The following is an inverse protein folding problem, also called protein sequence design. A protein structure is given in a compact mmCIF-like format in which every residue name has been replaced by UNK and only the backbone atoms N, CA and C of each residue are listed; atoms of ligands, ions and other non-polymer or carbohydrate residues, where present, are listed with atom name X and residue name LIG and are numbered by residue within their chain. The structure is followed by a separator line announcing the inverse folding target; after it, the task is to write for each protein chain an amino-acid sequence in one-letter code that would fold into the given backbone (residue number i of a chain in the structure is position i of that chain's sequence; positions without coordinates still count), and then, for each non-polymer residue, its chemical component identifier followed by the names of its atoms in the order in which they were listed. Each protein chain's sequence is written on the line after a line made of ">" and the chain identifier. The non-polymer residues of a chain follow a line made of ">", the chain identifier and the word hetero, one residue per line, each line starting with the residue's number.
data_IF_510546145384
#
_entry.id   IF_510546145384
#
_cell.length_a   1.000
_cell.length_b   1.000
_cell.length_c   1.000
_cell.angle_alpha   90.00
_cell.angle_beta   90.00
_cell.angle_gamma   90.00
#
_symmetry.space_group_name_H-M   'P 1'
#
loop_
_entity.id
_entity.type
_entity.pdbx_description
1 polymer ?
#
# COMPACT_ATOMS: atom_id res chain seq x y z
N UNK A 1 16.25 -27.38 29.80
CA UNK A 1 16.45 -27.19 27.85
C UNK A 1 16.68 -28.21 27.44
N UNK A 2 15.73 -28.83 26.36
CA UNK A 2 15.49 -30.03 25.52
C UNK A 2 17.14 -29.82 24.56
N UNK A 3 17.93 -30.96 24.70
CA UNK A 3 18.92 -31.18 23.81
C UNK A 3 18.77 -30.45 22.76
N UNK A 4 17.50 -30.84 21.88
CA UNK A 4 16.83 -30.24 20.51
C UNK A 4 17.09 -28.95 20.67
N UNK A 5 16.60 -27.68 21.48
CA UNK A 5 16.76 -26.76 21.78
C UNK A 5 18.11 -26.55 21.64
N UNK A 6 18.79 -26.93 22.45
CA UNK A 6 20.76 -26.06 22.23
C UNK A 6 21.13 -26.30 21.08
N UNK A 7 20.85 -27.78 20.44
CA UNK A 7 21.48 -27.66 18.99
C UNK A 7 21.24 -26.68 17.85
N UNK A 8 19.92 -25.94 17.66
CA UNK A 8 19.03 -25.43 16.71
C UNK A 8 19.78 -23.85 17.72
N UNK A 9 19.88 -23.34 18.51
CA UNK A 9 20.58 -22.68 18.90
C UNK A 9 22.06 -22.33 18.87
N UNK A 10 22.74 -23.12 18.90
CA UNK A 10 24.26 -23.75 18.89
C UNK A 10 24.49 -23.49 17.17
N UNK A 11 23.40 -23.99 16.74
CA UNK A 11 23.58 -23.82 14.46
C UNK A 11 23.04 -22.54 14.20
N UNK A 12 22.11 -21.70 15.02
CA UNK A 12 22.03 -20.39 14.61
C UNK A 12 22.68 -19.62 14.97
N UNK A 13 23.71 -19.72 15.97
CA UNK A 13 24.68 -18.78 16.46
C UNK A 13 26.12 -18.85 15.86
N UNK A 14 26.03 -20.12 15.33
CA UNK A 14 27.08 -20.12 13.59
C UNK A 14 27.06 -19.81 13.39
N UNK A 15 25.83 -19.48 12.44
CA UNK A 15 24.88 -18.62 11.03
C UNK A 15 25.39 -17.67 11.11
N UNK A 16 24.85 -16.91 12.08
CA UNK A 16 25.10 -15.15 12.53
C UNK A 16 26.25 -14.97 12.30
N UNK A 17 27.02 -15.29 13.29
CA UNK A 17 28.53 -15.32 13.33
C UNK A 17 28.98 -15.31 11.95
N UNK A 18 28.67 -16.59 11.12
CA UNK A 18 29.19 -16.49 9.54
C UNK A 18 28.86 -14.97 8.66
N UNK A 19 27.44 -14.87 9.00
CA UNK A 19 26.99 -14.13 8.27
C UNK A 19 27.25 -12.05 8.52
N UNK A 20 27.79 -12.31 9.83
CA UNK A 20 28.33 -10.93 10.61
C UNK A 20 29.63 -10.51 9.43
N UNK A 21 30.34 -11.85 9.80
CA UNK A 21 31.80 -11.94 8.85
C UNK A 21 31.78 -11.80 7.21
N UNK A 22 30.97 -12.03 7.06
CA UNK A 22 30.68 -11.58 5.57
C UNK A 22 30.16 -10.42 5.17
N UNK A 23 29.23 -9.87 6.17
CA UNK A 23 28.83 -8.45 5.90
C UNK A 23 30.00 -7.49 6.44
N UNK A 24 30.77 -7.75 7.06
CA UNK A 24 31.91 -6.53 7.58
C UNK A 24 32.04 -6.07 8.52
N UNK A 25 31.23 -6.59 9.30
CA UNK A 25 30.84 -6.09 10.90
C UNK A 25 31.85 -6.76 11.38
N UNK A 26 32.73 -5.94 12.22
CA UNK A 26 33.75 -6.35 13.27
C UNK A 26 32.82 -6.52 14.65
N UNK A 27 32.82 -7.72 14.97
CA UNK A 27 32.33 -8.43 16.12
C UNK A 27 33.20 -8.84 16.99
N UNK A 28 33.22 -7.85 18.05
CA UNK A 28 34.12 -8.64 19.65
C UNK A 28 33.23 -9.66 20.17
N UNK A 29 34.04 -10.34 21.09
CA UNK A 29 33.79 -11.35 21.84
C UNK A 29 32.99 -10.84 22.90
N UNK A 30 32.98 -9.64 23.57
CA UNK A 30 32.31 -8.59 24.68
C UNK A 30 30.95 -8.66 24.11
N UNK A 31 30.55 -8.45 22.53
CA UNK A 31 29.49 -8.27 21.95
C UNK A 31 28.46 -10.13 22.07
N UNK A 32 29.18 -10.34 21.55
CA UNK A 32 28.91 -11.77 21.66
C UNK A 32 28.38 -12.53 22.66
N UNK A 33 29.28 -12.19 24.06
CA UNK A 33 29.21 -12.55 24.93
C UNK A 33 27.43 -11.74 25.98
N UNK A 34 27.81 -10.01 25.49
CA UNK A 34 26.16 -9.81 25.50
C UNK A 34 24.99 -10.43 24.79
N UNK A 35 25.45 -10.66 23.25
CA UNK A 35 24.35 -11.22 22.91
C UNK A 35 24.02 -12.95 23.53
N UNK A 36 24.83 -13.23 23.85
CA UNK A 36 24.49 -14.60 24.68
C UNK A 36 23.59 -14.73 25.86
N UNK A 37 24.39 -13.73 26.55
CA UNK A 37 23.93 -13.29 28.21
C UNK A 37 21.97 -13.06 27.57
N UNK A 38 21.87 -11.91 27.05
CA UNK A 38 20.75 -11.66 26.39
C UNK A 38 19.66 -12.75 26.01
N UNK A 39 20.55 -13.80 24.71
CA UNK A 39 20.17 -14.96 24.92
C UNK A 39 19.11 -15.82 25.55
N UNK A 40 20.40 -16.02 26.76
CA UNK A 40 20.20 -16.63 27.64
C UNK A 40 19.72 -15.99 29.17
N UNK A 41 19.04 -14.78 29.50
CA UNK A 41 18.13 -14.18 30.44
C UNK A 41 17.61 -13.03 29.00
N UNK A 42 16.91 -13.19 28.95
CA UNK A 42 15.89 -12.50 28.16
C UNK A 42 15.60 -11.19 29.35
N UNK A 43 15.40 -10.00 29.41
CA UNK A 43 14.87 -9.50 30.45
C UNK A 43 13.34 -8.75 30.12
N UNK A 44 12.39 -9.75 30.38
CA UNK A 44 11.56 -9.81 29.77
C UNK A 44 10.36 -8.50 30.61
N UNK A 45 11.03 -8.41 31.68
CA UNK A 45 10.29 -6.82 32.25
C UNK A 45 10.09 -6.03 31.28
N UNK A 46 11.88 -5.36 31.17
CA UNK A 46 11.48 -4.10 30.36
C UNK A 46 10.71 -4.07 28.54
N UNK A 47 10.74 -5.40 28.22
CA UNK A 47 10.33 -5.76 26.75
C UNK A 47 8.82 -5.44 27.42
N UNK A 48 8.08 -6.23 28.16
CA UNK A 48 6.72 -5.62 28.55
C UNK A 48 6.70 -4.30 28.55
N UNK A 49 7.21 -3.76 29.29
CA UNK A 49 6.88 -2.40 29.64
C UNK A 49 7.49 -1.76 28.72
N UNK A 50 7.67 -1.88 28.06
CA UNK A 50 8.04 -1.32 26.21
C UNK A 50 6.79 -1.08 25.47
N UNK A 51 6.72 -3.00 25.52
CA UNK A 51 5.29 -3.05 24.52
C UNK A 51 4.05 -2.60 25.04
N UNK A 52 3.78 -2.76 26.62
CA UNK A 52 3.01 -1.28 27.14
C UNK A 52 3.31 -0.25 26.61
N UNK A 53 4.07 0.74 26.90
CA UNK A 53 4.28 2.01 26.17
C UNK A 53 4.09 2.45 24.95
N UNK A 54 4.56 1.18 24.04
CA UNK A 54 3.68 1.44 22.78
C UNK A 54 2.24 1.74 22.52
N UNK A 55 1.77 0.64 23.21
CA UNK A 55 0.07 0.83 22.65
C UNK A 55 -0.20 1.71 23.44
N UNK A 56 0.07 2.61 24.62
CA UNK A 56 -0.33 3.14 25.19
C UNK A 56 -0.13 4.76 24.35
N UNK A 57 0.92 4.69 24.22
CA UNK A 57 0.99 5.97 23.11
C UNK A 57 -0.06 5.79 22.00
N UNK A 58 -0.32 4.33 21.29
CA UNK A 58 -1.35 4.67 20.40
C UNK A 58 -2.93 5.07 20.84
N UNK A 59 -3.18 4.28 21.83
CA UNK A 59 -4.04 4.83 22.74
C UNK A 59 -4.86 5.92 23.05
N UNK A 60 -3.80 6.50 23.61
CA UNK A 60 -3.59 8.40 23.47
C UNK A 60 -3.87 8.97 22.37
N UNK A 61 -3.10 8.56 21.52
CA UNK A 61 -3.01 9.65 20.03
C UNK A 61 -3.64 9.27 19.17
N UNK A 62 -4.48 7.93 19.11
CA UNK A 62 -5.75 7.56 18.68
C UNK A 62 -7.01 8.35 18.10
N UNK A 63 -7.83 9.11 19.62
CA UNK A 63 -8.68 10.11 19.89
C UNK A 63 -8.49 11.18 18.81
N UNK A 64 -7.25 11.76 19.16
CA UNK A 64 -6.35 13.08 18.59
C UNK A 64 -6.29 13.08 16.81
N UNK A 65 -5.74 12.01 16.56
CA UNK A 65 -5.69 11.04 15.13
C UNK A 65 -7.32 11.41 14.58
N UNK A 66 -8.05 10.71 15.07
CA UNK A 66 -9.30 10.71 14.73
C UNK A 66 -10.07 11.81 14.32
N UNK A 67 -9.73 13.14 15.53
CA UNK A 67 -10.49 14.23 15.18
C UNK A 67 -9.61 15.05 14.15
N UNK A 68 -7.97 15.00 14.12
CA UNK A 68 -7.52 15.40 13.45
C UNK A 68 -7.73 15.11 11.95
N UNK A 69 -8.24 13.65 11.77
CA UNK A 69 -8.92 13.27 10.16
C UNK A 69 -9.95 14.00 9.39
N UNK A 70 -10.84 14.15 10.76
CA UNK A 70 -12.19 14.28 10.31
C UNK A 70 -12.17 15.80 10.40
N UNK A 71 -11.60 16.43 10.54
CA UNK A 71 -11.35 18.14 10.81
C UNK A 71 -10.82 18.47 9.63
N UNK A 72 -9.71 17.88 9.27
CA UNK A 72 -8.96 17.83 8.19
C UNK A 72 -10.03 17.86 7.01
N UNK A 73 -10.52 16.38 6.86
CA UNK A 73 -11.54 16.59 5.51
C UNK A 73 -12.76 16.93 5.78
N UNK A 74 -13.15 17.67 6.50
CA UNK A 74 -14.24 18.55 7.00
C UNK A 74 -13.69 19.85 5.99
N UNK A 75 -12.74 20.67 6.60
CA UNK A 75 -12.34 21.58 6.19
C UNK A 75 -11.73 21.84 4.55
N UNK A 76 -11.00 20.71 4.16
CA UNK A 76 -10.74 20.60 2.55
C UNK A 76 -11.60 20.30 2.02
N UNK A 77 -12.61 19.19 2.31
CA UNK A 77 -13.64 18.70 1.06
C UNK A 77 -14.58 20.11 1.34
N UNK A 78 -14.86 21.13 1.87
CA UNK A 78 -15.97 22.50 2.16
C UNK A 78 -14.92 23.02 1.17
N UNK A 79 -13.44 23.47 1.24
CA UNK A 79 -13.42 24.26 0.35
C UNK A 79 -13.38 23.60 -1.05
N UNK A 80 -13.23 22.32 -1.10
CA UNK A 80 -13.41 21.94 -2.50
C UNK A 80 -14.88 21.91 -3.30
N UNK A 81 -15.37 21.90 -2.40
CA UNK A 81 -17.07 21.92 -2.92
C UNK A 81 -17.35 23.35 -3.15
N UNK A 82 -16.90 24.52 -3.05
CA UNK A 82 -16.74 25.84 -2.61
C UNK A 82 -16.03 26.20 -3.79
N UNK A 83 -14.72 25.53 -4.13
CA UNK A 83 -13.92 25.76 -5.17
C UNK A 83 -13.30 24.70 -6.05
N UNK A 84 -14.32 23.67 -7.03
CA UNK A 84 -13.83 22.41 -7.35
C UNK A 84 -12.89 23.01 -8.07
N UNK A 85 -11.79 21.87 -8.63
CA UNK A 85 -10.79 21.81 -9.20
C UNK A 85 -11.50 21.87 -10.80
N UNK A 86 -10.90 22.94 -11.15
CA UNK A 86 -11.18 22.53 -13.19
C UNK A 86 -9.84 22.19 -13.68
N UNK A 87 -9.85 21.49 -14.45
CA UNK A 87 -8.49 21.07 -15.02
C UNK A 87 -8.28 21.96 -15.72
N UNK A 88 -6.98 22.69 -16.26
CA UNK A 88 -6.66 24.07 -17.57
C UNK A 88 -5.67 23.62 -17.57
N UNK A 89 -5.69 23.71 -19.24
CA UNK A 89 -4.20 23.57 -20.30
C UNK A 89 -3.76 25.07 -19.80
N UNK A 90 -3.10 24.92 -19.60
CA UNK A 90 -1.72 26.18 -19.64
C UNK A 90 -0.23 25.82 -19.87
N UNK A 91 0.36 26.53 -20.89
CA UNK A 91 1.61 26.61 -20.99
C UNK A 91 1.85 24.90 -20.97
N UNK A 92 1.16 24.33 -22.10
CA UNK A 92 1.73 23.29 -22.51
C UNK A 92 1.50 21.85 -21.21
N UNK A 93 0.77 22.60 -20.24
CA UNK A 93 0.64 21.59 -19.10
C UNK A 93 -0.71 21.41 -18.55
N UNK A 94 -1.46 20.40 -18.13
CA UNK A 94 -2.55 20.03 -17.37
C UNK A 94 -2.67 20.13 -16.09
N UNK A 95 -3.05 20.52 -15.31
CA UNK A 95 -3.71 20.49 -13.78
C UNK A 95 -4.89 19.04 -13.57
N UNK A 96 -4.27 18.22 -13.23
CA UNK A 96 -4.67 17.25 -12.72
C UNK A 96 -5.40 16.67 -11.92
N UNK A 97 -4.49 16.92 -11.16
CA UNK A 97 -4.93 17.10 -9.23
C UNK A 97 -5.07 17.83 -8.28
N UNK A 98 -5.74 18.24 -7.57
CA UNK A 98 -5.48 19.22 -6.08
C UNK A 98 -4.35 19.05 -5.55
N UNK A 99 -3.78 19.85 -4.26
CA UNK A 99 -3.19 19.05 -3.61
C UNK A 99 -3.41 18.15 -2.84
N UNK A 100 -4.82 18.79 -2.11
CA UNK A 100 -5.58 17.87 -1.70
C UNK A 100 -5.29 16.16 -2.17
N UNK A 101 -5.61 16.03 -3.11
CA UNK A 101 -5.72 14.20 -3.87
C UNK A 101 -3.95 14.06 -3.13
N UNK A 102 -3.07 14.29 -3.31
CA UNK A 102 -1.62 14.39 -3.69
C UNK A 102 -1.41 13.97 -2.02
N UNK A 103 -1.79 15.01 -1.15
CA UNK A 103 -1.71 14.52 0.25
C UNK A 103 -2.27 13.43 1.16
N UNK A 104 -3.43 13.42 0.46
CA UNK A 104 -4.67 11.99 0.70
C UNK A 104 -3.15 11.12 0.41
N UNK A 105 -3.18 10.58 -0.54
CA UNK A 105 -2.13 9.55 -1.29
C UNK A 105 -0.84 9.25 -0.65
N UNK A 106 -0.63 10.25 -0.95
CA UNK A 106 1.04 10.09 -0.14
C UNK A 106 0.64 9.94 1.54
N UNK A 107 0.19 10.35 2.62
CA UNK A 107 -0.42 9.97 3.69
C UNK A 107 -0.93 8.66 3.45
N UNK A 108 -1.83 7.99 2.98
CA UNK A 108 -2.21 6.89 2.50
C UNK A 108 -0.68 5.74 2.25
N UNK A 109 0.11 6.23 1.57
CA UNK A 109 1.14 5.56 1.16
C UNK A 109 2.01 5.37 2.41
N UNK A 110 2.52 6.39 2.98
CA UNK A 110 3.54 6.57 4.32
C UNK A 110 2.72 5.76 5.52
N UNK A 111 1.55 5.43 5.52
CA UNK A 111 0.83 4.49 6.66
C UNK A 111 1.40 2.77 5.78
N UNK A 112 0.76 3.06 4.91
CA UNK A 112 0.95 1.50 4.52
C UNK A 112 2.30 0.99 4.45
N UNK A 113 3.32 1.86 3.47
CA UNK A 113 4.41 1.15 3.64
C UNK A 113 5.45 0.45 5.10
N UNK A 114 5.36 1.63 6.23
CA UNK A 114 5.22 1.77 7.15
C UNK A 114 4.87 0.37 7.88
N UNK A 115 3.33 0.11 7.99
CA UNK A 115 2.76 -1.12 8.30
C UNK A 115 2.88 -2.23 7.51
N UNK A 116 3.36 -2.06 5.97
CA UNK A 116 3.58 -3.35 5.21
C UNK A 116 5.20 -4.16 5.76
N UNK A 117 5.79 -3.03 5.88
CA UNK A 117 7.75 -2.96 6.33
C UNK A 117 7.65 -3.85 7.58
N UNK A 118 6.43 -3.45 8.76
CA UNK A 118 6.81 -3.92 10.50
C UNK A 118 5.84 -5.35 10.07
N UNK A 119 4.93 -4.82 9.67
CA UNK A 119 4.55 -6.55 9.40
C UNK A 119 4.85 -7.99 8.95
N UNK A 120 6.29 -7.76 8.09
CA UNK A 120 7.13 -8.97 7.43
C UNK A 120 7.90 -9.29 8.98
N UNK A 121 8.42 -8.45 9.65
CA UNK A 121 9.12 -8.33 10.50
C UNK A 121 8.28 -8.71 12.31
N UNK A 122 7.16 -8.40 12.76
CA UNK A 122 6.02 -8.98 13.21
C UNK A 122 5.90 -10.30 13.33
N UNK A 123 5.12 -10.79 11.95
CA UNK A 123 4.91 -12.39 11.11
C UNK A 123 6.44 -13.39 11.35
N UNK A 124 7.60 -12.67 10.41
CA UNK A 124 8.81 -13.55 10.79
C UNK A 124 8.93 -13.79 12.15
N UNK A 125 8.90 -12.42 13.31
CA UNK A 125 9.19 -13.01 14.77
C UNK A 125 8.34 -13.79 15.31
N UNK A 126 7.01 -13.79 14.98
CA UNK A 126 6.02 -14.55 16.01
C UNK A 126 6.02 -16.03 15.38
N UNK A 127 6.12 -16.14 13.90
CA UNK A 127 6.41 -17.62 13.20
C UNK A 127 7.06 -18.33 13.26
N UNK A 128 8.49 -17.82 13.29
CA UNK A 128 9.82 -18.66 13.09
C UNK A 128 10.65 -18.84 14.01
N UNK A 129 10.31 -18.08 15.31
CA UNK A 129 10.75 -18.04 16.51
C UNK A 129 12.03 -17.15 16.73
N UNK A 130 13.05 -16.77 15.13
CA UNK A 130 13.92 -16.04 15.04
C UNK A 130 14.20 -15.10 15.84
N UNK A 131 13.56 -14.56 17.21
CA UNK A 131 13.41 -13.39 18.08
C UNK A 131 14.30 -14.11 19.30
N UNK A 132 15.37 -14.34 19.02
CA UNK A 132 16.54 -13.75 19.72
C UNK A 132 17.83 -12.79 19.65
N UNK A 133 17.21 -12.08 18.65
CA UNK A 133 18.48 -10.93 18.58
C UNK A 133 17.37 -9.56 18.53
N UNK A 134 17.75 -9.15 19.87
CA UNK A 134 16.63 -8.23 19.89
C UNK A 134 16.64 -6.64 19.89
N UNK A 135 15.75 -5.95 19.32
CA UNK A 135 15.67 -4.58 18.56
C UNK A 135 14.84 -4.98 17.41
N UNK A 136 14.83 -5.25 16.74
CA UNK A 136 13.82 -5.01 15.62
C UNK A 136 12.21 -5.34 15.71
N UNK A 137 11.67 -6.35 16.63
CA UNK A 137 10.61 -6.72 16.83
C UNK A 137 9.85 -5.49 17.68
N UNK A 138 10.59 -5.08 18.55
CA UNK A 138 9.97 -3.80 19.69
C UNK A 138 10.05 -2.77 18.79
N UNK A 139 10.45 -2.44 18.12
CA UNK A 139 11.03 -1.43 17.53
C UNK A 139 9.63 -1.49 16.13
N UNK A 140 9.27 -2.54 15.36
CA UNK A 140 8.65 -2.80 14.57
C UNK A 140 7.19 -3.05 14.71
N UNK A 141 7.03 -3.54 15.80
CA UNK A 141 5.67 -3.15 16.94
C UNK A 141 5.53 -1.62 16.87
N UNK A 142 6.14 -0.71 17.97
CA UNK A 142 5.72 0.66 17.52
C UNK A 142 5.97 1.14 16.82
N UNK A 143 6.48 1.04 15.60
CA UNK A 143 6.22 2.06 14.37
C UNK A 143 5.01 1.21 13.65
N UNK A 144 4.68 -0.01 14.04
CA UNK A 144 3.81 -0.68 12.95
C UNK A 144 2.12 0.57 13.80
N UNK A 145 2.18 0.65 15.20
CA UNK A 145 1.08 1.67 15.55
C UNK A 145 1.46 2.65 14.75
N UNK A 146 2.45 3.71 14.74
CA UNK A 146 2.43 4.75 13.92
C UNK A 146 1.62 4.65 12.73
N UNK A 147 1.98 4.14 11.99
CA UNK A 147 1.89 3.63 10.80
C UNK A 147 0.57 3.14 10.27
N UNK A 148 -0.20 2.59 11.43
CA UNK A 148 -1.88 2.16 11.88
C UNK A 148 -2.50 3.90 12.06
N UNK A 149 -1.80 4.20 13.03
CA UNK A 149 -1.97 6.00 13.50
C UNK A 149 -2.66 6.72 11.98
N UNK A 150 -0.91 7.05 11.36
CA UNK A 150 -1.07 7.76 9.88
C UNK A 150 -2.25 6.80 9.28
N UNK A 151 -2.40 5.36 8.90
CA UNK A 151 -3.59 5.10 7.84
C UNK A 151 -5.16 5.52 8.44
N UNK A 152 -5.26 5.67 9.98
CA UNK A 152 -6.28 5.68 10.20
C UNK A 152 -7.20 7.46 9.69
N UNK A 153 -5.43 8.28 10.11
CA UNK A 153 -6.34 9.77 9.51
C UNK A 153 -6.26 9.83 8.51
N UNK A 154 -5.27 9.31 7.54
CA UNK A 154 -5.21 9.41 6.13
C UNK A 154 -6.84 8.91 5.65
N UNK A 155 -7.20 7.64 6.53
CA UNK A 155 -8.81 7.52 5.55
C UNK A 155 -9.98 8.07 6.29
N UNK A 156 -10.08 8.32 7.32
CA UNK A 156 -11.06 9.58 8.04
C UNK A 156 -10.76 10.80 6.92
N UNK A 157 -9.87 11.67 6.79
CA UNK A 157 -9.25 12.88 5.92
C UNK A 157 -9.73 12.29 4.57
N UNK A 158 -9.98 11.42 4.17
CA UNK A 158 -9.98 11.07 2.99
C UNK A 158 -11.55 10.62 2.53
N UNK A 159 -12.44 10.02 3.10
CA UNK A 159 -13.59 9.53 3.23
C UNK A 159 -14.28 11.00 3.75
N UNK A 160 -14.30 11.76 4.52
CA UNK A 160 -14.50 13.00 5.32
C UNK A 160 -14.71 14.09 3.76
N UNK A 161 -13.70 14.26 3.61
CA UNK A 161 -12.86 15.02 2.41
C UNK A 161 -13.71 14.63 1.05
N UNK A 162 -14.46 13.60 1.12
CA UNK A 162 -14.91 13.04 -0.57
C UNK A 162 -16.13 13.19 -0.24
N UNK A 163 -16.82 12.50 0.47
CA UNK A 163 -17.78 13.13 0.93
C UNK A 163 -18.99 14.56 0.95
N UNK A 164 -17.74 15.36 1.42
CA UNK A 164 -18.45 16.75 1.32
C UNK A 164 -18.41 17.56 0.06
N UNK A 165 -16.66 17.17 -0.53
CA UNK A 165 -16.45 17.57 -2.09
C UNK A 165 -17.66 17.26 -2.89
N UNK A 166 -18.15 15.62 -2.68
CA UNK A 166 -19.02 15.49 -3.52
C UNK A 166 -18.46 14.53 -5.22
N UNK A 167 -16.83 13.96 -5.08
CA UNK A 167 -16.57 14.39 -6.38
C UNK A 167 -16.59 12.58 -6.56
N UNK A 168 -16.95 12.45 -7.89
CA UNK A 168 -17.52 11.20 -8.20
C UNK A 168 -17.06 10.44 -9.46
N UNK A 169 -15.80 11.41 -9.43
CA UNK A 169 -15.25 11.06 -11.00
C UNK A 169 -14.55 9.47 -11.18
N UNK A 170 -13.92 9.32 -10.07
CA UNK A 170 -13.50 8.07 -9.84
C UNK A 170 -14.09 6.84 -10.02
N UNK A 171 -15.83 7.02 -9.57
CA UNK A 171 -16.11 5.90 -8.73
C UNK A 171 -16.71 4.81 -9.93
N UNK A 172 -16.53 3.69 -10.15
CA UNK A 172 -16.80 2.65 -11.37
C UNK A 172 -18.11 2.73 -11.56
N UNK A 173 -18.04 2.00 -12.25
CA UNK A 173 -19.27 1.78 -13.10
C UNK A 173 -18.87 0.56 -13.61
N UNK A 174 -20.17 -0.06 -13.99
CA UNK A 174 -19.88 -1.91 -14.13
C UNK A 174 -19.23 -2.19 -15.52
N UNK A 175 -19.35 -1.55 -16.52
CA UNK A 175 -18.67 -1.48 -17.61
C UNK A 175 -17.06 -1.86 -17.14
N UNK A 176 -16.71 -0.64 -16.63
CA UNK A 176 -15.29 -0.78 -15.99
C UNK A 176 -14.51 -1.64 -15.69
N UNK A 177 -15.21 -3.28 -15.26
CA UNK A 177 -14.63 -4.27 -15.22
C UNK A 177 -14.15 -4.94 -16.28
N UNK A 178 -14.88 -4.92 -17.42
CA UNK A 178 -14.01 -5.30 -18.93
C UNK A 178 -13.19 -4.24 -19.23
N UNK A 179 -13.32 -3.46 -19.35
CA UNK A 179 -12.63 -1.66 -19.24
C UNK A 179 -10.94 -2.32 -19.31
N UNK A 180 -11.43 -2.75 -17.85
CA UNK A 180 -10.21 -2.66 -16.80
C UNK A 180 -9.33 -3.96 -17.10
N UNK A 181 -10.12 -4.86 -17.59
CA UNK A 181 -9.65 -6.41 -18.47
C UNK A 181 -8.56 -5.80 -19.60
N UNK A 182 -8.96 -5.12 -20.53
CA UNK A 182 -8.78 -5.12 -21.56
C UNK A 182 -7.55 -4.19 -21.52
N UNK A 183 -7.44 -3.10 -20.78
CA UNK A 183 -6.55 -2.37 -20.26
C UNK A 183 -5.24 -3.37 -19.88
N UNK A 184 -5.24 -3.78 -18.78
CA UNK A 184 -4.51 -4.79 -18.31
C UNK A 184 -3.67 -5.51 -19.19
N UNK A 185 -4.32 -6.08 -19.80
CA UNK A 185 -3.99 -7.11 -21.17
C UNK A 185 -3.66 -6.11 -22.42
N UNK A 186 -3.71 -4.57 -22.72
CA UNK A 186 -3.12 -4.59 -23.59
C UNK A 186 -1.45 -3.95 -22.90
N UNK A 187 -1.43 -3.40 -21.26
CA UNK A 187 -0.64 -3.46 -20.93
C UNK A 187 0.49 -4.59 -21.10
N UNK A 188 -0.18 -5.54 -21.25
CA UNK A 188 0.64 -6.71 -21.19
C UNK A 188 0.83 -7.23 -22.49
N UNK A 189 0.76 -6.56 -23.64
CA UNK A 189 0.84 -6.72 -25.23
C UNK A 189 -0.18 -7.59 -25.52
N UNK A 190 -1.05 -8.52 -24.86
CA UNK A 190 -1.86 -9.18 -25.65
C UNK A 190 -2.71 -9.20 -26.94
N UNK A 191 -3.27 -7.56 -26.56
CA UNK A 191 -3.85 -6.35 -27.24
C UNK A 191 -3.34 -5.58 -27.51
N UNK A 192 -3.73 -4.85 -28.55
CA UNK A 192 -3.48 -3.27 -29.00
C UNK A 192 -2.33 -3.19 -29.95
N UNK A 193 -1.20 -2.69 -29.43
CA UNK A 193 0.17 -2.75 -30.31
C UNK A 193 1.08 -3.89 -30.01
N UNK A 194 0.86 -4.37 -29.05
CA UNK A 194 1.22 -5.78 -28.54
C UNK A 194 2.35 -6.16 -28.21
N UNK A 195 2.74 -4.37 -27.61
CA UNK A 195 4.22 -4.34 -27.31
C UNK A 195 4.01 -4.36 -25.61
N UNK A 196 4.70 -5.54 -24.64
CA UNK A 196 4.83 -5.99 -23.55
C UNK A 196 5.43 -4.92 -22.30
N UNK A 197 4.39 -4.56 -21.63
CA UNK A 197 4.65 -3.17 -20.84
C UNK A 197 4.74 -1.58 -21.36
N UNK A 198 4.27 -1.67 -23.03
CA UNK A 198 4.46 -0.37 -24.05
C UNK A 198 5.92 -0.54 -24.07
N UNK A 199 6.69 -1.58 -23.97
CA UNK A 199 8.17 -1.07 -24.21
C UNK A 199 8.22 -1.68 -25.54
N UNK A 200 8.93 -1.25 -27.15
CA UNK A 200 8.97 -1.50 -28.31
C UNK A 200 10.31 -1.99 -28.72
N UNK A 201 9.59 -3.32 -29.00
CA UNK A 201 10.69 -4.11 -29.46
C UNK A 201 10.43 -5.42 -28.17
N UNK A 202 9.45 -5.48 -27.23
CA UNK A 202 9.77 -6.23 -26.57
C UNK A 202 7.63 -7.01 -26.43
N UNK A 203 7.82 -8.31 -27.07
CA UNK A 203 6.46 -8.95 -27.40
C UNK A 203 6.22 -10.29 -26.42
N UNK A 204 5.44 -10.79 -25.94
CA UNK A 204 4.90 -12.14 -25.50
C UNK A 204 5.51 -12.72 -26.54
N UNK A 205 5.29 -14.36 -26.57
CA UNK A 205 5.69 -15.50 -26.74
C UNK A 205 4.04 -15.82 -27.85
N UNK A 206 4.47 -15.54 -28.88
CA UNK A 206 3.09 -16.17 -29.65
C UNK A 206 2.46 -17.64 -29.16
N UNK A 207 2.88 -18.31 -28.58
CA UNK A 207 2.35 -19.70 -27.45
C UNK A 207 1.36 -18.76 -26.40
N UNK A 208 2.05 -17.99 -26.05
CA UNK A 208 1.53 -17.21 -24.61
C UNK A 208 -0.02 -16.18 -25.27
N UNK A 209 0.50 -15.56 -26.32
CA UNK A 209 -0.28 -14.48 -26.90
C UNK A 209 -1.72 -14.89 -27.80
N UNK A 210 -1.38 -15.73 -28.37
CA UNK A 210 -2.33 -15.92 -29.36
C UNK A 210 -4.07 -17.37 -28.61
N UNK A 211 -3.41 -18.30 -27.59
CA UNK A 211 -4.08 -18.53 -26.38
C UNK A 211 -5.42 -17.38 -25.89
N UNK A 212 -4.27 -16.54 -25.00
CA UNK A 212 -4.83 -15.38 -24.58
C UNK A 212 -5.60 -14.74 -25.27
N UNK A 213 -4.93 -13.67 -26.24
CA UNK A 213 -6.39 -12.89 -27.10
C UNK A 213 -6.88 -13.79 -27.81
N UNK A 214 -7.29 -15.01 -28.12
CA UNK A 214 -8.30 -15.67 -28.66
C UNK A 214 -9.16 -15.75 -27.71
N UNK A 215 -8.73 -16.35 -26.17
CA UNK A 215 -10.00 -16.02 -25.19
C UNK A 215 -10.79 -14.94 -24.67
N UNK A 216 -9.45 -13.81 -24.70
CA UNK A 216 -10.22 -12.37 -24.99
C UNK A 216 -11.13 -12.45 -25.78
N UNK A 217 -10.92 -12.45 -27.13
CA UNK A 217 -11.85 -12.24 -28.06
C UNK A 217 -13.59 -12.98 -27.47
N UNK A 218 -13.29 -14.15 -27.51
CA UNK A 218 -14.73 -15.10 -26.96
C UNK A 218 -15.41 -14.02 -25.89
N UNK A 219 -14.68 -13.26 -24.92
CA UNK A 219 -15.85 -12.54 -24.36
C UNK A 219 -15.77 -11.15 -24.63
N UNK A 220 -15.49 -10.65 -25.89
CA UNK A 220 -15.30 -9.45 -26.47
C UNK A 220 -14.26 -8.17 -26.01
N UNK A 221 -13.35 -8.92 -25.61
CA UNK A 221 -12.19 -8.06 -25.15
C UNK A 221 -11.21 -8.13 -26.38
N UNK A 222 -11.53 -7.11 -27.38
CA UNK A 222 -10.44 -7.05 -28.50
C UNK A 222 -9.44 -5.81 -28.77
N UNK A 223 -9.82 -4.85 -28.08
CA UNK A 223 -9.11 -3.49 -28.23
C UNK A 223 -8.99 -2.87 -26.81
N UNK A 224 -8.05 -2.31 -26.73
CA UNK A 224 -8.08 -1.06 -25.30
C UNK A 224 -9.04 -0.20 -25.72
N UNK A 225 -9.46 0.38 -24.09
CA UNK A 225 -10.47 0.73 -23.77
C UNK A 225 -10.62 2.25 -24.12
N UNK A 226 -11.26 3.42 -24.82
CA UNK A 226 -11.18 4.47 -24.82
C UNK A 226 -10.70 5.28 -22.68
N UNK A 227 -9.92 5.54 -23.03
CA UNK A 227 -9.14 6.46 -21.61
C UNK A 227 -9.86 7.69 -22.02
N UNK A 228 -10.35 7.61 -20.62
CA UNK A 228 -10.95 9.45 -20.11
C UNK A 228 -9.87 9.80 -18.83
N UNK A 229 -10.52 10.80 -18.35
CA UNK A 229 -8.82 11.41 -17.11
C UNK A 229 -8.81 10.04 -16.78
N UNK A 230 -9.52 9.78 -15.43
CA UNK A 230 -9.10 8.08 -14.85
C UNK A 230 -9.30 7.21 -15.77
N UNK A 231 -8.30 6.04 -15.98
CA UNK A 231 -8.42 5.09 -16.73
C UNK A 231 -9.02 4.01 -16.24
N UNK A 232 -9.71 3.20 -16.91
CA UNK A 232 -10.89 1.85 -15.77
C UNK A 232 -10.15 1.38 -15.23
N UNK A 233 -9.02 0.79 -15.18
CA UNK A 233 -8.18 0.32 -14.21
C UNK A 233 -7.99 1.26 -12.97
N UNK A 234 -7.66 2.21 -13.02
CA UNK A 234 -7.40 3.50 -12.29
C UNK A 234 -8.84 3.14 -11.42
N UNK A 235 -9.78 3.03 -11.72
CA UNK A 235 -11.81 3.29 -11.06
C UNK A 235 -11.66 1.77 -10.79
N UNK A 236 -11.61 0.72 -10.90
CA UNK A 236 -11.41 -0.32 -10.32
C UNK A 236 -10.67 -0.95 -8.94
N UNK A 237 -9.07 0.18 -9.33
CA UNK A 237 -8.33 -0.45 -8.04
C UNK A 237 -8.62 0.38 -7.22
N UNK A 238 -9.27 1.70 -7.12
CA UNK A 238 -9.68 2.29 -6.15
C UNK A 238 -10.86 1.84 -5.34
N UNK A 239 -11.96 1.31 -5.44
CA UNK A 239 -12.74 0.54 -4.05
C UNK A 239 -12.23 -0.77 -4.00
N UNK A 240 -11.02 -1.11 -4.62
CA UNK A 240 -10.29 -2.31 -4.00
C UNK A 240 -9.48 -2.04 -2.99
N UNK A 241 -8.64 -0.72 -2.93
CA UNK A 241 -7.80 -0.42 -2.07
C UNK A 241 -9.05 0.28 -0.72
N UNK A 242 -10.11 0.66 -1.23
CA UNK A 242 -10.44 1.24 -0.14
C UNK A 242 -11.10 -0.08 0.67
N UNK A 243 -11.52 -0.92 0.07
CA UNK A 243 -12.11 -2.49 0.58
C UNK A 243 -11.11 -3.15 1.77
N UNK A 244 -9.86 -2.98 1.38
CA UNK A 244 -8.99 -3.56 1.77
C UNK A 244 -8.21 -2.42 2.69
N UNK A 245 -7.85 -1.63 2.80
CA UNK A 245 -7.79 -0.54 3.68
C UNK A 245 -8.66 -0.72 4.44
N UNK A 246 -10.30 -0.23 4.31
CA UNK A 246 -11.31 -0.77 5.31
C UNK A 246 -11.24 -1.92 6.46
N UNK A 247 -10.83 -3.15 5.76
CA UNK A 247 -10.79 -4.55 6.17
C UNK A 247 -9.51 -4.35 7.28
N UNK A 248 -8.44 -4.12 6.56
CA UNK A 248 -7.49 -3.78 7.54
C UNK A 248 -7.02 -3.28 8.67
N UNK A 249 -8.25 -1.66 8.72
CA UNK A 249 -7.87 -0.75 10.10
C UNK A 249 -9.27 -1.49 11.19
N UNK A 250 -10.32 -2.04 10.49
CA UNK A 250 -11.15 -2.66 11.16
C UNK A 250 -10.63 -3.81 11.96
N UNK A 251 -10.06 -4.51 11.38
CA UNK A 251 -9.52 -5.38 11.91
C UNK A 251 -8.32 -5.44 12.98
N UNK A 252 -7.52 -4.32 12.56
CA UNK A 252 -6.60 -3.79 13.34
C UNK A 252 -7.27 -3.29 14.68
N UNK A 253 -8.07 -2.70 14.60
CA UNK A 253 -8.91 -1.99 16.17
C UNK A 253 -8.83 -3.68 16.56
N UNK A 254 -10.11 -4.45 16.19
CA UNK A 254 -10.31 -5.84 16.99
C UNK A 254 -9.36 -6.16 17.74
N UNK A 255 -8.43 -6.43 16.81
CA UNK A 255 -6.64 -6.95 17.54
C UNK A 255 -5.99 -6.10 18.16
N UNK A 256 -6.52 -4.92 18.64
CA UNK A 256 -6.14 -3.50 19.33
C UNK A 256 -6.78 -3.35 20.36
N UNK A 257 -8.59 -3.62 20.09
CA UNK A 257 -9.65 -3.27 21.44
C UNK A 257 -9.57 -4.12 22.51
N UNK A 258 -8.68 -5.69 22.24
CA UNK A 258 -8.84 -6.89 22.80
C UNK A 258 -7.80 -6.34 23.81
N UNK A 259 -6.73 -5.54 24.56
CA UNK A 259 -6.43 -5.15 25.58
C UNK A 259 -7.16 -3.49 26.36
N UNK A 260 -8.23 -3.39 25.80
CA UNK A 260 -9.28 -2.84 26.60
C UNK A 260 -10.16 -3.69 27.33
N UNK A 261 -10.54 -4.34 26.35
CA UNK A 261 -11.98 -5.30 26.39
C UNK A 261 -11.25 -6.83 26.74
N UNK A 262 -12.23 -7.54 27.51
CA UNK A 262 -12.10 -8.77 27.03
C UNK A 262 -13.20 -8.94 25.98
N UNK A 263 -12.27 -9.54 24.80
CA UNK A 263 -12.68 -10.10 23.21
C UNK A 263 -12.73 -11.78 23.37
N UNK A 264 -13.86 -12.49 22.85
CA UNK A 264 -13.83 -13.78 22.94
C UNK A 264 -12.90 -14.22 21.68
N UNK A 265 -12.16 -15.48 22.33
CA UNK A 265 -11.05 -16.03 21.57
C UNK A 265 -11.87 -16.22 20.10
N UNK A 266 -12.75 -16.53 19.67
CA UNK A 266 -12.93 -16.41 18.16
C UNK A 266 -12.85 -15.60 17.56
N UNK A 267 -13.30 -14.31 17.89
CA UNK A 267 -13.44 -12.75 17.25
C UNK A 267 -11.65 -12.53 16.86
N UNK A 268 -11.12 -12.25 18.00
CA UNK A 268 -9.83 -12.39 18.10
C UNK A 268 -8.75 -12.83 16.91
N UNK A 269 -9.04 -14.38 16.69
CA UNK A 269 -8.28 -15.33 16.17
C UNK A 269 -9.27 -14.98 14.35
N UNK A 270 -10.45 -14.77 14.26
CA UNK A 270 -11.11 -14.46 12.64
C UNK A 270 -10.86 -12.97 12.84
N UNK A 271 -10.59 -11.96 13.29
CA UNK A 271 -9.75 -10.52 12.50
C UNK A 271 -8.17 -11.28 12.66
N UNK A 272 -7.73 -11.38 13.20
CA UNK A 272 -6.44 -11.75 13.05
C UNK A 272 -6.07 -13.28 11.64
N UNK A 273 -7.03 -13.71 11.22
CA UNK A 273 -6.72 -13.98 9.90
C UNK A 273 -7.48 -13.02 8.84
N UNK A 274 -8.09 -12.26 9.27
CA UNK A 274 -8.78 -11.20 7.80
C UNK A 274 -7.67 -10.23 7.54
N UNK A 275 -6.91 -10.04 8.88
CA UNK A 275 -5.75 -8.98 9.24
C UNK A 275 -5.19 -9.53 7.71
N UNK A 276 -4.35 -10.95 8.28
CA UNK A 276 -3.20 -11.47 7.70
C UNK A 276 -3.54 -11.41 6.01
N UNK A 277 -4.83 -11.70 6.06
CA UNK A 277 -4.89 -12.14 4.51
C UNK A 277 -4.91 -10.68 3.81
N UNK A 278 -5.48 -9.99 4.69
CA UNK A 278 -6.11 -8.16 3.75
C UNK A 278 -4.45 -7.70 3.45
N UNK A 279 -3.72 -7.73 4.51
CA UNK A 279 -1.86 -7.45 4.41
C UNK A 279 -1.52 -8.14 3.07
N UNK A 280 -1.68 -9.66 2.91
CA UNK A 280 -0.64 -9.77 1.92
C UNK A 280 -1.65 -9.23 0.37
N UNK A 281 -3.29 -9.10 0.50
CA UNK A 281 -4.07 -8.96 -0.81
C UNK A 281 -3.10 -6.94 -0.99
N UNK A 282 -3.02 -6.43 -0.16
CA UNK A 282 -2.58 -4.94 -0.32
C UNK A 282 -1.53 -5.29 -0.72
N UNK A 283 -0.48 -6.66 -0.19
CA UNK A 283 1.36 -6.24 -0.84
C UNK A 283 0.91 -6.52 -2.13
N UNK A 284 0.35 -7.45 -2.69
CA UNK A 284 -0.15 -8.14 -3.80
C UNK A 284 -0.54 -6.48 -4.99
N UNK A 285 -1.69 -6.18 -4.33
CA UNK A 285 -2.17 -4.90 -5.16
C UNK A 285 -1.29 -3.50 -5.01
N UNK A 286 -0.02 -3.36 -4.30
CA UNK A 286 0.59 -2.66 -3.83
C UNK A 286 1.53 -2.79 -4.84
N UNK A 287 2.30 -3.93 -5.42
CA UNK A 287 2.67 -4.53 -6.20
C UNK A 287 2.74 -3.99 -7.54
N UNK A 288 1.33 -4.06 -8.20
CA UNK A 288 1.09 -4.42 -9.28
C UNK A 288 0.17 -2.71 -9.76
N UNK A 289 -0.04 -1.74 -8.69
CA UNK A 289 -0.28 -0.20 -8.11
C UNK A 289 1.18 0.15 -8.82
N UNK A 290 2.60 0.17 -8.27
CA UNK A 290 3.82 0.57 -8.38
C UNK A 290 4.29 0.04 -9.81
N UNK A 291 4.03 -1.36 -10.42
CA UNK A 291 4.74 -1.87 -11.85
C UNK A 291 3.45 -0.63 -12.71
N UNK A 292 2.12 -0.33 -12.43
CA UNK A 292 1.68 0.49 -13.30
C UNK A 292 1.76 1.71 -13.48
N UNK A 293 2.20 2.13 -12.12
CA UNK A 293 2.61 3.59 -12.11
C UNK A 293 3.50 4.35 -12.33
N UNK A 294 4.91 3.29 -11.44
CA UNK A 294 6.46 3.67 -11.11
C UNK A 294 7.38 3.18 -12.18
N UNK A 295 6.87 1.51 -12.51
CA UNK A 295 7.92 0.99 -13.52
C UNK A 295 7.46 1.28 -15.19
N UNK A 296 6.49 1.29 -15.83
CA UNK A 296 6.60 0.87 -17.18
C UNK A 296 6.28 2.96 -17.53
N UNK A 297 7.49 2.80 -18.55
CA UNK A 297 7.77 4.15 -18.79
C UNK A 297 6.83 5.16 -19.21
N UNK A 298 5.62 4.48 -19.73
CA UNK A 298 4.46 5.35 -20.41
C UNK A 298 3.87 5.95 -19.57
N UNK A 299 3.73 5.41 -18.25
CA UNK A 299 3.16 5.71 -16.99
C UNK A 299 3.95 7.66 -16.15
N UNK A 300 4.98 7.26 -16.37
CA UNK A 300 5.96 8.20 -15.65
C UNK A 300 5.10 9.92 -15.85
N UNK A 301 4.83 10.09 -16.76
CA UNK A 301 3.94 11.54 -16.93
C UNK A 301 2.82 11.37 -15.36
N UNK A 302 1.84 10.54 -15.68
CA UNK A 302 1.09 10.20 -14.83
C UNK A 302 1.61 10.04 -12.89
N UNK A 303 2.70 9.63 -12.95
CA UNK A 303 3.50 9.26 -11.51
C UNK A 303 3.89 10.86 -10.98
N UNK A 304 4.59 11.19 -12.27
CA UNK A 304 4.90 12.45 -11.58
C UNK A 304 3.90 13.40 -11.46
N UNK A 305 2.77 13.76 -12.30
CA UNK A 305 1.49 14.06 -12.12
C UNK A 305 1.09 14.09 -10.11
N UNK A 306 1.36 12.73 -9.69
CA UNK A 306 0.66 12.33 -8.27
C UNK A 306 2.19 12.97 -7.83
N UNK A 307 3.27 13.99 -8.09
CA UNK A 307 4.11 14.47 -7.16
C UNK A 307 3.76 16.59 -7.19
N UNK A 308 3.52 16.48 -9.01
CA UNK A 308 3.77 17.96 -8.95
C UNK A 308 2.60 18.35 -9.34
N UNK A 309 0.98 17.71 -9.17
CA UNK A 309 -0.43 18.23 -9.70
C UNK A 309 -0.54 18.15 -10.69
N UNK A 310 0.47 18.41 -12.07
CA UNK A 310 0.07 18.11 -13.47
C UNK A 310 1.12 17.40 -14.05
N UNK A 311 0.22 17.06 -15.42
CA UNK A 311 1.19 16.49 -16.39
C UNK A 311 1.50 16.89 -17.74
N UNK A 312 1.90 16.92 -18.73
CA UNK A 312 2.25 18.01 -20.23
C UNK A 312 0.51 17.59 -21.21
N UNK A 313 0.39 18.82 -21.73
CA UNK A 313 -0.88 18.58 -22.63
C UNK A 313 -0.24 17.35 -23.81
N UNK A 314 0.30 17.23 -24.52
CA UNK A 314 0.97 15.94 -25.26
C UNK A 314 0.82 15.16 -24.81
N UNK A 315 1.41 14.20 -23.46
CA UNK A 315 1.07 13.16 -23.03
C UNK A 315 -0.68 13.13 -22.95
N UNK A 316 -1.42 13.54 -22.28
CA UNK A 316 -3.07 13.96 -22.23
C UNK A 316 -3.66 13.79 -23.69
N UNK A 317 -3.00 14.47 -24.51
CA UNK A 317 -3.59 14.32 -25.91
C UNK A 317 -3.86 12.86 -26.65
N UNK A 318 -2.51 12.34 -26.48
CA UNK A 318 -1.73 11.19 -27.07
C UNK A 318 -2.87 10.01 -25.98
N UNK A 319 -2.46 9.76 -24.80
CA UNK A 319 -2.90 8.93 -23.84
C UNK A 319 -4.18 8.97 -23.35
N UNK A 320 -4.95 10.21 -23.21
CA UNK A 320 -6.03 10.42 -22.45
C UNK A 320 -7.34 11.28 -23.47
N UNK A 321 -7.21 10.84 -24.66
CA UNK A 321 -8.24 11.80 -25.92
C UNK A 321 -9.05 12.02 -25.59
N UNK A 322 -9.88 11.34 -25.13
CA UNK A 322 -11.78 11.97 -24.59
C UNK A 322 -11.57 12.75 -23.58
N UNK A 323 -10.14 12.84 -22.54
CA UNK A 323 -10.26 13.99 -21.78
C UNK A 323 -9.93 14.69 -22.19
N UNK A 324 -8.66 14.72 -23.20
CA UNK A 324 -8.29 16.00 -23.75
C UNK A 324 -9.65 16.84 -24.51
N UNK A 325 -9.81 15.84 -25.48
CA UNK A 325 -11.52 16.44 -26.02
C UNK A 325 -12.60 16.89 -25.14
N UNK A 326 -12.68 17.15 -23.75
CA UNK A 326 -13.57 18.03 -22.97
C UNK A 326 -12.92 18.80 -22.51
N UNK A 327 -11.35 18.70 -22.60
CA UNK A 327 -10.37 20.14 -21.62
C UNK A 327 -10.42 21.11 -23.21
N UNK A 328 -10.58 20.96 -24.14
CA UNK A 328 -11.07 21.93 -25.46
C UNK A 328 -12.11 22.74 -25.74
N UNK A 329 -13.32 22.13 -25.13
CA UNK A 329 -14.68 22.20 -24.86
C UNK A 329 -15.56 23.48 -24.17
N UNK A 330 -14.09 23.67 -22.89
CA UNK A 330 -14.52 24.24 -21.90
C UNK A 330 -13.35 25.75 -21.71
#
# INVERSE_FOLDING_TARGET
>A
MEKGTVRKITITIGLLVLIAIFSGISVNAADVGDVLSNIMRPDWETEAQSLNAGKDLFALALPVVIVLGILGGFILGRRAKKQPMVPVIANGKVKRHTVSILFEHWTHTIGVIICIITAVFLLIGTRFGLLVFFSPFLLAYKLHFIGAGILVFASLFYIVNHIIAGDREIIPVMSDVKDSIAETMAIMGVIGDGAFFGIRGLYLPKIIKKPLANLLAKIGVTEPPHAGKWLPIERVETPAWAVLVGAIILTGVIKTIRYVIDLPPTMAYVATIIHDIAAILIILLLIVHIITAAVIPPSWPLFKSMLTTKTSEEYVKEHHPEWYKKLRKE
#
